data_IF_443012545312
#
_entry.id   IF_443012545312
#
_cell.length_a   1.000
_cell.length_b   1.000
_cell.length_c   1.000
_cell.angle_alpha   90.00
_cell.angle_beta   90.00
_cell.angle_gamma   90.00
#
_symmetry.space_group_name_H-M   'P 1'
#
loop_
_entity.id
_entity.type
_entity.pdbx_description
1 polymer ?
#
# COMPACT_ATOMS: atom_id res chain seq x y z
N UNK A 1 7.90 -1.08 1.90
CA UNK A 1 7.63 0.43 2.33
C UNK A 1 7.47 1.14 1.45
N UNK A 2 6.26 1.95 0.92
CA UNK A 2 6.45 2.98 0.04
C UNK A 2 5.64 4.35 0.65
N UNK A 3 5.83 5.04 -0.41
CA UNK A 3 5.24 6.51 0.40
C UNK A 3 4.00 6.55 -0.75
N UNK A 4 3.16 7.94 -0.65
CA UNK A 4 2.01 8.40 -1.73
C UNK A 4 3.45 9.22 -2.24
N UNK A 5 2.35 9.47 -3.80
CA UNK A 5 3.38 10.37 -3.88
C UNK A 5 3.76 12.37 -3.52
N UNK A 6 2.64 12.67 -2.85
CA UNK A 6 2.21 13.81 -2.15
C UNK A 6 3.07 13.84 -0.49
N UNK A 7 3.86 12.41 -0.34
CA UNK A 7 4.00 12.27 1.17
C UNK A 7 3.40 12.37 2.25
N UNK A 8 1.78 12.38 1.90
CA UNK A 8 0.75 12.27 3.27
C UNK A 8 0.89 10.86 3.63
N UNK A 9 0.82 10.21 3.47
CA UNK A 9 0.53 8.12 3.46
C UNK A 9 2.05 7.53 3.24
N UNK A 10 2.03 6.38 3.99
CA UNK A 10 2.91 5.38 4.00
C UNK A 10 2.27 4.43 3.92
N UNK A 11 2.93 3.16 3.11
CA UNK A 11 2.05 1.79 3.29
C UNK A 11 3.13 0.99 3.67
N UNK A 12 3.20 0.00 4.85
CA UNK A 12 4.37 -0.83 5.58
C UNK A 12 3.56 -2.25 5.61
N UNK A 13 4.39 -2.88 4.32
CA UNK A 13 3.83 -4.34 4.00
C UNK A 13 4.64 -5.17 5.34
N UNK A 14 3.75 -6.11 6.29
CA UNK A 14 4.27 -6.94 7.39
C UNK A 14 4.55 -7.97 6.80
N UNK A 15 5.77 -8.88 7.48
CA UNK A 15 5.76 -10.64 7.34
C UNK A 15 4.37 -11.00 8.24
N UNK A 16 3.44 -10.76 8.74
CA UNK A 16 2.19 -11.38 9.12
C UNK A 16 1.43 -11.10 8.13
N UNK A 17 1.28 -10.94 7.00
CA UNK A 17 0.24 -10.40 6.00
C UNK A 17 -0.28 -9.02 6.20
N UNK A 18 -0.35 -8.24 6.76
CA UNK A 18 -0.66 -7.05 6.94
C UNK A 18 -0.13 -6.42 6.27
N UNK A 19 -0.88 -5.25 5.19
CA UNK A 19 -0.29 -3.59 4.93
C UNK A 19 -1.03 -3.06 5.68
N UNK A 20 -0.03 -2.42 6.41
CA UNK A 20 -0.97 -1.22 7.75
C UNK A 20 -0.80 0.48 6.55
N UNK A 21 -1.54 1.19 6.44
CA UNK A 21 -1.12 2.81 5.65
C UNK A 21 -1.65 3.75 6.80
N UNK A 22 -0.40 4.03 6.87
CA UNK A 22 -0.58 5.12 8.31
C UNK A 22 -0.14 6.90 7.32
N UNK A 23 -0.76 7.60 8.27
CA UNK A 23 0.15 9.03 7.85
C UNK A 23 1.22 9.31 8.01
N UNK A 24 1.15 10.87 7.69
CA UNK A 24 3.02 11.17 8.51
C UNK A 24 3.51 11.42 9.83
N UNK A 25 2.40 11.27 10.43
CA UNK A 25 2.14 10.92 11.97
C UNK A 25 2.74 10.31 12.54
N UNK A 26 2.58 8.92 11.66
CA UNK A 26 2.47 7.32 11.98
C UNK A 26 0.92 6.81 12.71
N UNK A 27 -0.20 7.75 12.41
CA UNK A 27 -1.31 7.17 12.83
C UNK A 27 -1.86 6.46 11.71
N UNK A 28 -2.51 5.04 12.40
CA UNK A 28 -2.98 3.69 11.03
C UNK A 28 -4.21 4.85 10.85
N UNK A 29 -4.25 4.63 8.79
CA UNK A 29 -5.31 5.39 8.45
C UNK A 29 -6.48 4.05 8.16
N UNK A 30 -5.48 2.87 7.74
CA UNK A 30 -6.19 1.84 7.15
C UNK A 30 -4.99 0.66 7.77
N UNK A 31 -5.86 -0.97 7.32
CA UNK A 31 -5.17 -2.17 7.36
C UNK A 31 -5.77 -3.11 6.50
N UNK A 32 -4.88 -3.83 5.43
CA UNK A 32 -5.66 -4.78 4.57
C UNK A 32 -4.95 -6.15 5.18
N UNK A 33 -5.69 -7.01 5.12
CA UNK A 33 -5.10 -8.54 5.80
C UNK A 33 -4.75 -9.43 4.33
N UNK A 34 -3.64 -9.95 4.41
CA UNK A 34 -4.09 -11.02 3.72
C UNK A 34 -3.35 -12.50 4.33
N UNK A 35 -3.73 -13.67 3.70
CA UNK A 35 -3.44 -14.61 4.49
C UNK A 35 -1.65 -15.42 4.43
N UNK A 36 -0.58 -14.59 3.36
CA UNK A 36 0.81 -14.91 3.46
C UNK A 36 1.29 -13.77 3.70
N UNK A 37 2.63 -13.45 4.07
CA UNK A 37 3.70 -12.31 3.89
C UNK A 37 3.47 -11.36 3.18
N UNK A 38 3.50 -9.86 3.35
CA UNK A 38 3.69 -9.08 2.17
C UNK A 38 5.10 -9.03 1.93
N UNK A 39 5.81 -9.10 0.69
CA UNK A 39 6.74 -9.20 0.10
C UNK A 39 7.77 -7.71 -1.06
N UNK A 40 6.54 -7.38 -1.43
CA UNK A 40 6.68 -5.84 -1.79
C UNK A 40 5.34 -4.95 -1.73
N UNK A 41 5.20 -4.04 -1.96
CA UNK A 41 4.23 -2.94 -2.27
C UNK A 41 4.60 -1.66 -2.76
N UNK A 42 3.82 -0.96 -3.89
CA UNK A 42 4.56 0.35 -4.44
C UNK A 42 3.30 1.19 -4.89
N UNK A 43 3.04 2.28 -4.19
CA UNK A 43 2.18 3.40 -4.57
C UNK A 43 2.47 3.25 -6.48
N UNK A 44 1.11 3.62 -7.45
CA UNK A 44 1.53 4.23 -8.29
C UNK A 44 1.88 5.51 -8.06
N UNK A 45 2.86 5.88 -8.79
CA UNK A 45 3.66 7.63 -9.10
C UNK A 45 2.96 7.98 -10.02
N UNK A 46 2.34 8.08 -10.82
CA UNK A 46 1.55 8.66 -12.00
C UNK A 46 0.24 8.72 -11.47
N UNK A 47 -0.71 9.94 -10.81
CA UNK A 47 -1.74 10.32 -10.69
C UNK A 47 -2.16 10.73 -12.18
N UNK A 48 -3.17 10.29 -13.01
CA UNK A 48 -3.37 10.57 -14.12
C UNK A 48 -4.63 12.05 -13.70
N UNK A 49 -4.89 12.84 -14.56
CA UNK A 49 -5.58 13.95 -14.71
C UNK A 49 -6.94 13.23 -14.57
N UNK A 50 -7.55 12.45 -15.53
CA UNK A 50 -8.71 11.64 -15.17
C UNK A 50 -9.07 10.94 -14.19
N UNK A 51 -8.44 10.29 -13.46
CA UNK A 51 -8.60 9.50 -11.94
C UNK A 51 -7.39 9.98 -11.17
N UNK A 52 -7.67 10.79 -10.41
CA UNK A 52 -6.62 11.21 -9.06
C UNK A 52 -6.42 10.44 -8.01
N UNK A 53 -7.05 9.14 -7.82
CA UNK A 53 -7.02 8.37 -6.85
C UNK A 53 -5.90 7.41 -7.04
N UNK A 54 -5.03 7.54 -5.91
CA UNK A 54 -4.05 6.85 -5.52
C UNK A 54 -3.94 5.08 -5.30
N UNK A 55 -3.16 4.33 -6.37
CA UNK A 55 -3.01 3.11 -6.32
C UNK A 55 -2.22 2.40 -5.79
N UNK A 56 -2.35 1.51 -4.13
CA UNK A 56 -1.47 0.66 -3.98
C UNK A 56 -1.46 -0.69 -4.81
N UNK A 57 -0.17 -1.16 -5.31
CA UNK A 57 0.02 -2.14 -5.46
C UNK A 57 1.06 -3.12 -4.94
N UNK A 58 0.36 -4.30 -4.12
CA UNK A 58 0.38 -5.28 -3.49
C UNK A 58 0.94 -6.86 -3.19
N UNK A 59 1.85 -7.30 -3.82
CA UNK A 59 2.70 -8.72 -3.76
C UNK A 59 2.66 -9.03 -2.46
N UNK A 60 2.07 -10.48 -2.76
CA UNK A 60 2.19 -11.62 -1.57
C UNK A 60 2.74 -12.77 -1.59
N UNK A 61 2.98 -13.30 -0.69
CA UNK A 61 4.09 -14.64 -0.81
C UNK A 61 2.57 -15.54 -1.19
N UNK A 62 1.50 -15.58 -1.27
CA UNK A 62 0.02 -16.51 -1.96
C UNK A 62 0.11 -16.38 -3.38
N UNK A 63 0.93 -15.91 -3.99
CA UNK A 63 1.18 -16.08 -5.54
C UNK A 63 0.32 -14.72 -6.02
N UNK A 64 -0.06 -14.15 -5.31
CA UNK A 64 -1.14 -13.08 -5.96
C UNK A 64 -0.21 -11.73 -5.81
N UNK A 65 -0.71 -10.51 -7.10
CA UNK A 65 -0.44 -9.94 -7.05
C UNK A 65 -2.03 -8.71 -7.05
N UNK A 66 -2.27 -8.16 -6.23
CA UNK A 66 -3.58 -7.07 -5.61
C UNK A 66 -3.28 -5.78 -5.76
N UNK A 67 -4.29 -4.97 -6.45
CA UNK A 67 -4.12 -3.38 -6.12
C UNK A 67 -5.50 -3.11 -5.75
N UNK A 68 -5.11 -1.68 -4.74
CA UNK A 68 -6.43 -0.93 -4.29
C UNK A 68 -6.16 0.41 -5.08
N UNK A 69 -7.45 1.02 -4.58
CA UNK A 69 -7.70 1.84 -4.62
C UNK A 69 -8.59 2.60 -3.56
#
# INVERSE_FOLDING_TARGET
>A
MSWTNDGLHIALGLFSGHVSIRDKFGEEKADIVRQAPIWTLAWNPVQTKQDPTDVLVVGCWDQTLSFYK
#
